data_IF_361674382954
#
_entry.id   IF_361674382954
#
_cell.length_a   1.000
_cell.length_b   1.000
_cell.length_c   1.000
_cell.angle_alpha   90.00
_cell.angle_beta   90.00
_cell.angle_gamma   90.00
#
_symmetry.space_group_name_H-M   'P 1'
#
loop_
_entity.id
_entity.type
_entity.pdbx_description
1 polymer ?
#
# COMPACT_ATOMS: atom_id res chain seq x y z
N UNK A 1 7.03 -1.73 -7.01
CA UNK A 1 5.69 -1.86 -6.58
C UNK A 1 5.69 -3.32 -6.31
N UNK A 2 5.48 -3.65 -4.90
CA UNK A 2 5.54 -5.41 -4.69
C UNK A 2 3.78 -5.39 -3.75
N UNK A 3 3.16 -6.45 -4.28
CA UNK A 3 2.31 -6.87 -3.69
C UNK A 3 2.70 -8.12 -2.40
N UNK A 4 2.94 -8.48 -1.51
CA UNK A 4 2.79 -9.33 -0.75
C UNK A 4 1.30 -9.91 -0.13
N UNK A 5 1.44 -11.55 -0.24
CA UNK A 5 -0.24 -11.60 0.40
C UNK A 5 0.49 -13.01 1.11
N UNK A 6 -0.97 -13.66 1.84
CA UNK A 6 -1.03 -14.36 3.04
C UNK A 6 -1.20 -16.08 2.39
N UNK A 7 -1.91 -15.82 0.88
CA UNK A 7 -2.65 -16.91 0.28
C UNK A 7 -3.59 -16.84 0.38
N UNK A 8 -4.57 -15.95 1.01
CA UNK A 8 -5.73 -15.59 1.72
C UNK A 8 -6.19 -14.37 1.54
N UNK A 9 -6.79 -14.06 3.02
CA UNK A 9 -7.67 -12.84 2.71
C UNK A 9 -6.62 -11.98 3.01
N UNK A 10 -5.34 -11.35 3.05
CA UNK A 10 -5.00 -10.34 3.40
C UNK A 10 -3.40 -10.42 2.10
N UNK A 11 -3.61 -9.15 1.29
CA UNK A 11 -2.15 -8.47 0.93
C UNK A 11 -1.47 -7.27 1.51
N UNK A 12 -1.09 -6.80 0.96
CA UNK A 12 0.34 -5.53 1.78
C UNK A 12 0.77 -4.88 0.59
N UNK A 13 0.77 -3.80 0.28
CA UNK A 13 1.48 -2.98 -0.24
C UNK A 13 2.54 -2.53 -0.60
N UNK A 14 3.78 -2.65 -0.95
CA UNK A 14 4.94 -2.67 -0.80
C UNK A 14 6.31 -2.13 -1.62
N UNK A 15 7.06 -0.75 -1.43
CA UNK A 15 7.56 -0.15 -2.17
C UNK A 15 6.75 0.62 -3.59
N UNK A 16 5.93 1.32 -3.38
CA UNK A 16 5.18 1.61 -4.12
C UNK A 16 6.21 3.13 -4.77
N UNK A 17 6.67 2.94 -5.79
CA UNK A 17 7.53 3.95 -6.87
C UNK A 17 7.47 4.44 -7.90
N UNK A 18 7.67 5.69 -8.00
CA UNK A 18 7.26 6.31 -9.60
C UNK A 18 8.47 6.97 -9.76
N UNK A 19 9.21 6.69 -11.56
CA UNK A 19 10.17 7.40 -12.04
C UNK A 19 9.87 9.11 -11.61
N UNK A 20 10.80 9.60 -11.18
CA UNK A 20 10.45 11.35 -11.02
C UNK A 20 9.94 12.12 -12.43
N UNK A 21 9.98 11.69 -13.32
CA UNK A 21 9.37 12.58 -14.62
C UNK A 21 7.55 11.86 -14.28
N UNK A 22 7.53 10.84 -13.82
CA UNK A 22 5.87 10.47 -13.75
C UNK A 22 5.29 11.08 -12.18
N UNK A 23 6.12 11.77 -11.63
CA UNK A 23 5.60 11.88 -10.30
C UNK A 23 4.60 13.08 -10.50
N UNK A 24 3.29 13.04 -9.77
CA UNK A 24 1.73 14.17 -9.69
C UNK A 24 1.38 14.14 -10.73
N UNK A 25 1.49 13.10 -11.67
CA UNK A 25 0.87 12.63 -13.27
C UNK A 25 -0.40 11.52 -12.83
N UNK A 26 -0.56 11.23 -11.50
CA UNK A 26 -1.16 10.37 -11.13
C UNK A 26 -0.73 8.62 -11.33
N UNK A 27 0.25 8.63 -11.75
CA UNK A 27 0.75 7.47 -12.03
C UNK A 27 0.91 6.11 -10.76
N UNK A 28 1.16 6.74 -9.43
CA UNK A 28 1.28 6.23 -8.28
C UNK A 28 -0.02 5.53 -7.64
N UNK A 29 -1.11 6.21 -7.67
CA UNK A 29 -2.76 6.30 -7.76
C UNK A 29 -3.10 5.06 -8.51
N UNK A 30 -2.79 5.09 -9.64
CA UNK A 30 -3.01 3.93 -11.41
C UNK A 30 -2.34 3.06 -10.37
N UNK A 31 -1.38 2.27 -10.17
CA UNK A 31 -0.54 1.22 -9.61
C UNK A 31 -1.18 0.80 -8.45
N UNK A 32 -1.57 1.86 -7.51
CA UNK A 32 -1.87 1.06 -6.37
C UNK A 32 -3.81 0.72 -6.60
N UNK A 33 -4.25 1.34 -7.78
CA UNK A 33 -5.77 0.51 -7.89
C UNK A 33 -5.69 -0.44 -8.95
N UNK A 34 -4.33 -0.63 -9.62
CA UNK A 34 -4.20 -2.04 -10.21
C UNK A 34 -3.81 -3.08 -9.55
N UNK A 35 -3.06 -2.73 -8.31
CA UNK A 35 -3.09 -3.57 -6.93
C UNK A 35 -4.11 -3.91 -6.51
N UNK A 36 -4.84 -3.31 -5.95
CA UNK A 36 -6.00 -3.58 -5.79
C UNK A 36 -7.13 -4.00 -6.03
N UNK A 37 -6.92 -4.08 -7.47
CA UNK A 37 -8.25 -4.91 -8.42
C UNK A 37 -7.53 -6.73 -8.76
N UNK A 38 -6.00 -7.10 -8.43
CA UNK A 38 -5.10 -7.99 -8.86
C UNK A 38 -5.84 -8.93 -7.09
N UNK A 39 -5.57 -8.24 -6.09
CA UNK A 39 -5.73 -8.62 -4.40
C UNK A 39 -7.12 -9.13 -4.77
N UNK A 40 -8.21 -8.28 -5.30
CA UNK A 40 -9.14 -8.63 -5.37
C UNK A 40 -9.39 -10.06 -6.29
N UNK A 41 -9.08 -9.94 -7.40
CA UNK A 41 -9.09 -11.27 -7.98
C UNK A 41 -8.92 -12.42 -7.44
N UNK A 42 -7.47 -12.53 -6.43
CA UNK A 42 -6.99 -13.64 -6.23
C UNK A 42 -7.53 -13.79 -4.80
N UNK A 43 -8.92 -13.28 -4.73
CA UNK A 43 -10.02 -13.59 -3.36
C UNK A 43 -9.27 -13.08 -2.27
N UNK A 44 -8.53 -12.01 -1.93
CA UNK A 44 -7.86 -11.19 -0.93
C UNK A 44 -9.13 -10.72 -0.78
N UNK A 45 -9.57 -10.33 0.48
CA UNK A 45 -10.61 -9.75 1.64
C UNK A 45 -9.82 -8.08 1.72
N UNK A 46 -8.53 -8.58 2.17
CA UNK A 46 -7.88 -6.51 2.82
C UNK A 46 -6.91 -6.24 1.72
N UNK A 47 -6.82 -5.34 1.54
CA UNK A 47 -5.73 -4.64 1.14
C UNK A 47 -4.66 -3.68 1.81
N UNK A 48 -3.66 -3.67 2.46
CA UNK A 48 -3.14 -3.01 3.63
C UNK A 48 -1.94 -2.62 2.99
N UNK A 49 -1.84 -1.26 4.02
CA UNK A 49 -0.57 -0.32 3.75
C UNK A 49 -0.10 0.26 4.77
N UNK A 50 1.35 0.27 5.02
CA UNK A 50 1.25 1.16 5.86
C UNK A 50 2.50 2.30 5.52
N UNK A 51 2.30 3.30 5.94
CA UNK A 51 2.68 4.88 5.60
C UNK A 51 3.39 5.95 6.18
N UNK A 52 3.91 6.58 5.90
CA UNK A 52 4.64 7.85 6.85
C UNK A 52 3.21 8.88 6.90
N UNK A 53 3.44 9.97 7.59
CA UNK A 53 2.05 10.93 7.99
C UNK A 53 2.38 11.70 6.51
N UNK A 54 3.23 12.09 5.94
CA UNK A 54 3.42 12.82 4.63
C UNK A 54 2.70 12.22 3.64
N UNK A 55 2.64 11.10 3.40
CA UNK A 55 1.85 10.55 2.29
C UNK A 55 0.31 9.83 2.89
N UNK A 56 -0.50 11.03 3.56
CA UNK A 56 -1.87 10.66 3.43
C UNK A 56 -2.41 11.13 2.96
N UNK A 57 -2.32 12.27 2.35
CA UNK A 57 -3.24 12.61 0.91
C UNK A 57 -2.83 11.90 -0.28
N UNK A 58 -2.28 10.99 -0.05
CA UNK A 58 -1.93 9.92 -1.27
C UNK A 58 -2.31 8.65 -1.50
N UNK A 59 -2.25 7.98 0.07
CA UNK A 59 -2.71 6.77 0.23
C UNK A 59 -4.78 6.88 0.62
N UNK A 60 -4.93 8.14 1.23
CA UNK A 60 -5.76 8.13 2.00
C UNK A 60 -6.89 8.87 0.84
N UNK A 61 -6.31 10.01 0.67
CA UNK A 61 -7.09 10.75 -0.52
C UNK A 61 -7.45 10.10 -2.07
N UNK A 62 -6.28 9.98 -2.19
CA UNK A 62 -6.27 8.95 -3.84
C UNK A 62 -6.03 8.03 -4.05
N UNK A 63 -5.73 7.13 -2.97
CA UNK A 63 -6.10 5.87 -3.41
C UNK A 63 -7.13 5.23 -2.82
N UNK A 64 -7.78 6.04 -1.71
CA UNK A 64 -8.91 5.06 -0.94
C UNK A 64 -9.00 4.19 0.15
N UNK A 65 -7.72 4.66 0.61
CA UNK A 65 -7.37 3.79 2.02
C UNK A 65 -8.25 4.29 2.84
N UNK A 66 -8.96 3.19 4.14
CA UNK A 66 -9.44 3.69 5.35
C UNK A 66 -8.17 3.81 6.24
N UNK A 67 -7.53 4.93 7.55
CA UNK A 67 -6.71 4.52 7.98
C UNK A 67 -6.81 3.48 9.31
N UNK A 68 -6.45 2.61 9.68
CA UNK A 68 -6.64 1.89 10.89
C UNK A 68 -5.13 1.87 11.79
N UNK A 69 -5.55 1.77 12.88
CA UNK A 69 -4.24 1.05 13.51
C UNK A 69 -3.02 0.46 13.39
N UNK A 70 -2.33 0.51 13.27
CA UNK A 70 -0.96 -0.28 12.71
C UNK A 70 0.16 -0.22 13.78
N UNK A 71 1.13 -1.47 13.31
CA UNK A 71 1.57 -1.69 14.65
C UNK A 71 3.08 -1.91 14.57
N UNK A 72 4.59 -0.95 14.82
CA UNK A 72 5.62 -1.75 14.13
C UNK A 72 6.35 -2.16 15.70
N UNK A 73 7.71 -3.09 15.44
CA UNK A 73 8.66 -2.64 16.37
C UNK A 73 9.66 -2.91 15.82
N UNK A 74 11.10 -2.21 16.52
CA UNK A 74 12.03 -1.84 15.57
C UNK A 74 12.93 -2.96 16.04
N UNK A 75 13.03 -3.96 15.51
CA UNK A 75 13.82 -5.21 15.21
C UNK A 75 15.45 -5.40 15.90
N UNK A 76 15.92 -3.88 15.22
CA UNK A 76 17.35 -3.47 15.72
C UNK A 76 17.33 -3.27 17.36
N UNK A 77 16.05 -2.56 17.79
CA UNK A 77 16.58 -2.25 19.46
C UNK A 77 15.57 -3.15 20.25
N UNK A 78 15.38 -4.56 19.66
CA UNK A 78 14.72 -5.58 20.54
C UNK A 78 16.49 -6.00 21.41
N UNK A 79 16.01 -6.37 22.52
CA UNK A 79 17.29 -6.63 23.67
C UNK A 79 18.03 -7.75 22.70
#
# INVERSE_FOLDING_TARGET
MNVAWDGGEHAFVLDTMVAAAYRRGGAGARLVALAAEQARTTGCRWLHVDFEPHLTKFYVDACGFTPTPAGLISLLALP
#
